data_IF_207947080247
#
_entry.id   IF_207947080247
#
_cell.length_a   1.000
_cell.length_b   1.000
_cell.length_c   1.000
_cell.angle_alpha   90.00
_cell.angle_beta   90.00
_cell.angle_gamma   90.00
#
_symmetry.space_group_name_H-M   'P 1'
#
loop_
_entity.id
_entity.type
_entity.pdbx_description
1 polymer ?
#
# COMPACT_ATOMS: atom_id res chain seq x y z
N UNK A 1 -6.55 0.51 -17.77
CA UNK A 1 -5.06 0.84 -17.26
C UNK A 1 -4.15 -0.32 -17.14
N UNK A 2 -3.03 -0.08 -17.59
CA UNK A 2 -2.05 -0.90 -17.51
C UNK A 2 -1.78 -1.11 -16.19
N UNK A 3 -1.04 -0.14 -15.50
CA UNK A 3 -0.75 0.29 -13.88
C UNK A 3 -1.49 1.00 -13.33
N UNK A 4 -1.92 1.02 -12.44
CA UNK A 4 -2.45 1.79 -11.26
C UNK A 4 -1.31 2.52 -10.19
N UNK A 5 -0.95 3.44 -9.76
CA UNK A 5 -0.25 3.75 -9.06
C UNK A 5 -0.58 4.35 -7.17
N UNK A 6 -1.14 4.16 -6.04
CA UNK A 6 -1.25 4.95 -4.97
C UNK A 6 -0.62 5.10 -4.07
N UNK A 7 -0.22 6.56 -3.66
CA UNK A 7 0.39 7.22 -2.99
C UNK A 7 0.08 8.84 -3.11
N UNK A 8 -1.97 8.91 -2.67
CA UNK A 8 -2.28 9.66 -2.15
C UNK A 8 -2.32 9.87 -0.76
N UNK A 9 -3.48 10.22 -0.63
CA UNK A 9 -3.79 10.60 1.30
C UNK A 9 -3.65 9.39 1.60
N UNK A 10 -3.25 9.45 2.82
CA UNK A 10 -2.17 8.57 3.65
C UNK A 10 -2.95 8.17 4.45
N UNK A 11 -4.72 8.32 5.01
CA UNK A 11 -5.19 8.23 5.73
C UNK A 11 -6.05 6.86 5.18
N UNK A 12 -6.76 6.16 5.94
CA UNK A 12 -6.76 4.40 5.65
C UNK A 12 -8.11 4.42 4.61
N UNK A 13 -8.76 5.52 4.76
CA UNK A 13 -10.16 6.11 4.42
C UNK A 13 -9.81 6.70 2.65
N UNK A 14 -8.69 7.31 3.12
CA UNK A 14 -8.20 7.60 1.31
C UNK A 14 -8.05 6.50 0.66
N UNK A 15 -6.65 5.66 0.84
CA UNK A 15 -6.11 4.81 0.15
C UNK A 15 -7.05 3.90 0.22
N UNK A 16 -8.21 3.64 0.75
CA UNK A 16 -9.35 2.27 0.59
C UNK A 16 -10.05 3.30 -0.50
N UNK A 17 -10.19 4.21 -0.47
CA UNK A 17 -10.96 4.99 -1.55
C UNK A 17 -10.71 4.97 -2.47
N UNK A 18 -9.32 5.28 -2.77
CA UNK A 18 -8.71 4.90 -4.17
C UNK A 18 -8.92 4.02 -4.65
N UNK A 19 -8.41 3.10 -3.98
CA UNK A 19 -8.14 1.95 -4.32
C UNK A 19 -9.63 1.30 -5.41
N UNK A 20 -11.07 1.01 -4.10
CA UNK A 20 -11.72 0.86 -4.81
C UNK A 20 -12.52 2.00 -5.89
N UNK A 21 -12.32 3.28 -5.95
CA UNK A 21 -12.68 4.06 -7.28
C UNK A 21 -11.83 3.80 -8.40
N UNK A 22 -10.50 3.63 -8.25
CA UNK A 22 -9.63 3.02 -9.54
C UNK A 22 -8.93 1.45 -9.54
N UNK A 23 -9.69 0.76 -9.03
CA UNK A 23 -9.14 -0.29 -9.56
C UNK A 23 -10.15 -1.09 -11.00
N UNK A 24 -11.34 -0.93 -10.60
CA UNK A 24 -11.81 -1.48 -11.79
C UNK A 24 -11.87 -0.99 -13.34
N UNK A 25 -10.56 0.09 -13.10
CA UNK A 25 -10.06 0.90 -14.43
C UNK A 25 -9.03 -0.23 -14.94
N UNK A 26 -8.06 -0.54 -13.74
CA UNK A 26 -7.02 -1.24 -14.15
C UNK A 26 -7.59 -3.24 -15.14
N UNK A 27 -6.77 -3.29 -16.30
CA UNK A 27 -7.22 -4.31 -17.05
C UNK A 27 -6.90 -5.53 -16.09
N UNK A 28 -7.59 -6.58 -16.69
CA UNK A 28 -7.29 -8.17 -15.84
C UNK A 28 -5.64 -8.29 -16.47
N UNK A 29 -5.56 -8.59 -15.14
CA UNK A 29 -3.79 -8.98 -15.17
C UNK A 29 -2.70 -7.80 -15.55
N UNK A 30 -3.50 -6.59 -14.85
CA UNK A 30 -2.71 -5.33 -14.71
C UNK A 30 -2.35 -5.11 -13.87
N UNK A 31 -1.30 -3.97 -13.08
CA UNK A 31 -0.58 -3.97 -11.78
C UNK A 31 -1.78 -3.00 -11.20
N UNK A 32 -1.89 -3.17 -9.49
CA UNK A 32 -2.27 -1.65 -8.45
C UNK A 32 -0.89 -1.83 -7.71
N UNK A 33 -0.44 -0.65 -7.59
CA UNK A 33 0.88 -0.74 -6.59
C UNK A 33 0.64 0.25 -5.68
N UNK A 34 1.00 0.34 -4.23
CA UNK A 34 0.82 0.63 -3.65
C UNK A 34 1.63 1.53 -2.55
N UNK A 35 2.11 2.59 -2.50
CA UNK A 35 3.64 3.12 -1.89
C UNK A 35 3.56 3.00 -0.37
N UNK A 36 4.63 3.13 0.45
CA UNK A 36 4.21 3.32 2.14
C UNK A 36 3.32 2.07 2.82
N UNK A 37 4.01 1.30 2.36
CA UNK A 37 3.71 -0.55 2.82
C UNK A 37 4.20 -0.99 4.29
N UNK A 38 5.02 -0.23 4.42
CA UNK A 38 5.90 -0.39 5.33
C UNK A 38 5.36 0.30 6.77
N UNK A 39 4.99 0.07 8.06
CA UNK A 39 4.83 0.59 8.85
C UNK A 39 5.91 1.92 9.96
N UNK A 40 5.68 3.22 9.46
CA UNK A 40 7.11 4.04 9.77
C UNK A 40 7.67 3.71 11.51
N UNK A 41 8.28 4.71 12.29
CA UNK A 41 8.58 4.02 13.69
C UNK A 41 7.42 4.97 14.73
N UNK A 42 6.70 5.56 13.96
CA UNK A 42 5.62 6.48 15.16
C UNK A 42 4.34 5.57 15.20
N UNK A 43 4.20 4.57 14.21
CA UNK A 43 3.48 3.28 14.41
C UNK A 43 3.77 2.19 15.33
N UNK A 44 5.19 1.92 14.40
CA UNK A 44 5.88 0.58 15.35
C UNK A 44 6.00 0.70 16.46
N UNK A 45 6.70 1.81 17.01
CA UNK A 45 7.12 1.65 18.30
C UNK A 45 6.87 3.19 19.45
N UNK A 46 5.87 4.07 18.61
CA UNK A 46 5.42 5.34 19.27
C UNK A 46 6.66 6.34 19.22
N UNK A 47 7.41 6.42 18.28
CA UNK A 47 8.66 6.90 17.75
C UNK A 47 8.34 8.19 17.41
N UNK A 48 8.97 9.37 17.44
CA UNK A 48 9.29 10.45 16.68
C UNK A 48 9.37 10.67 14.97
N UNK A 49 9.18 10.33 14.27
CA UNK A 49 10.19 9.74 13.09
C UNK A 49 9.35 11.55 11.92
N UNK A 50 10.49 11.69 10.90
CA UNK A 50 9.68 12.08 9.89
C UNK A 50 8.75 11.20 8.95
N UNK A 51 8.50 10.14 8.46
CA UNK A 51 8.40 8.88 7.51
C UNK A 51 7.01 9.40 8.69
N UNK A 52 5.81 9.21 7.29
CA UNK A 52 4.41 9.07 7.19
C UNK A 52 3.55 8.32 6.08
N UNK A 53 3.69 6.48 6.87
CA UNK A 53 2.75 5.43 5.80
C UNK A 53 1.57 6.08 6.44
N UNK A 54 1.06 6.41 7.17
CA UNK A 54 -0.29 6.77 7.34
C UNK A 54 -1.58 5.67 7.79
N UNK A 55 -2.43 5.26 7.27
CA UNK A 55 -3.28 3.84 7.16
C UNK A 55 -3.00 2.91 6.08
N UNK A 56 -1.94 3.20 5.19
CA UNK A 56 -1.64 2.46 3.77
C UNK A 56 -1.04 0.93 4.68
N UNK A 57 -0.46 0.56 5.64
CA UNK A 57 0.57 -0.86 6.21
C UNK A 57 -0.75 -1.46 6.41
N UNK A 58 -1.35 -1.17 7.15
CA UNK A 58 -3.22 -1.44 7.53
C UNK A 58 -3.17 -2.14 6.31
N UNK A 59 -4.07 -0.84 5.47
CA UNK A 59 -4.78 -1.57 4.54
C UNK A 59 -4.16 -2.34 3.59
N UNK A 60 -2.73 -2.25 3.19
CA UNK A 60 -2.15 -3.46 2.36
C UNK A 60 -2.43 -4.79 3.35
N UNK A 61 -2.21 -4.70 4.84
CA UNK A 61 -2.30 -5.86 5.00
C UNK A 61 -3.43 -6.87 5.20
N UNK A 62 -4.80 -6.24 4.91
CA UNK A 62 -6.11 -6.46 4.88
C UNK A 62 -6.13 -6.70 3.33
N UNK A 63 -5.97 -6.29 2.06
CA UNK A 63 -5.56 -6.74 1.05
C UNK A 63 -4.53 -7.58 0.71
N UNK A 64 -3.48 -8.03 1.37
CA UNK A 64 -2.92 -9.22 1.38
C UNK A 64 -3.31 -10.50 1.64
N UNK A 65 -4.51 -10.34 2.56
CA UNK A 65 -5.46 -11.52 3.04
C UNK A 65 -6.29 -11.65 2.41
N UNK A 66 -7.12 -10.70 1.50
CA UNK A 66 -7.73 -11.15 0.31
C UNK A 66 -7.70 -11.75 -0.64
N UNK A 67 -6.49 -11.18 -1.32
CA UNK A 67 -5.89 -11.43 -2.76
C UNK A 67 -4.59 -12.27 -2.77
N UNK A 68 -4.58 -13.73 -3.65
CA UNK A 68 -3.70 -14.30 -3.66
C UNK A 68 -2.17 -13.75 -4.32
N UNK A 69 -2.52 -12.82 -5.22
CA UNK A 69 -1.42 -12.49 -6.34
C UNK A 69 -0.73 -11.49 -5.93
N UNK A 70 0.04 -11.09 -4.94
CA UNK A 70 0.74 -10.29 -4.42
C UNK A 70 2.05 -10.39 -4.17
N UNK A 71 2.69 -8.92 -4.23
CA UNK A 71 4.43 -8.86 -4.43
C UNK A 71 4.96 -7.52 -2.90
N UNK A 72 5.42 -7.66 -2.41
CA UNK A 72 6.65 -6.76 -1.86
C UNK A 72 7.48 -6.50 -1.97
N UNK A 73 7.67 -4.75 -2.57
CA UNK A 73 9.06 -4.53 -2.64
C UNK A 73 9.94 -3.86 -1.82
N UNK A 74 10.67 -4.14 -0.92
CA UNK A 74 11.32 -3.46 0.58
C UNK A 74 12.49 -3.96 0.50
N UNK A 75 13.21 -3.08 0.72
CA UNK A 75 14.58 -2.91 1.25
C UNK A 75 15.21 -3.89 2.62
N UNK A 76 14.54 -3.24 3.90
CA UNK A 76 14.48 -3.27 5.05
C UNK A 76 13.45 -3.53 5.67
N UNK A 77 12.50 -4.51 5.77
CA UNK A 77 11.36 -4.45 6.84
C UNK A 77 11.50 -3.66 7.75
N UNK A 78 12.66 -3.63 9.17
CA UNK A 78 12.80 -2.54 10.08
C UNK A 78 13.01 -1.10 9.37
N UNK A 79 13.22 -1.15 8.38
CA UNK A 79 13.14 0.47 7.77
C UNK A 79 11.75 1.28 8.23
N UNK A 80 12.32 2.43 7.87
CA UNK A 80 11.29 3.47 8.59
C UNK A 80 10.28 4.39 7.31
N UNK A 81 9.24 3.56 7.42
CA UNK A 81 8.09 3.65 6.12
C UNK A 81 8.44 2.69 5.09
N UNK A 82 7.90 3.49 4.11
CA UNK A 82 8.38 3.25 2.57
C UNK A 82 7.95 1.95 2.23
N UNK A 83 8.33 1.36 1.31
CA UNK A 83 8.27 -0.09 0.35
C UNK A 83 6.64 -0.14 -1.02
N UNK A 84 7.13 -0.75 -1.72
CA UNK A 84 5.88 -1.07 -2.49
C UNK A 84 5.18 -2.34 -2.38
N UNK A 85 4.35 -2.55 -2.48
CA UNK A 85 3.09 -3.03 -2.31
C UNK A 85 2.29 -3.53 -3.46
N UNK A 86 2.42 -4.98 -4.37
CA UNK A 86 2.09 -5.13 -6.03
C UNK A 86 1.15 -5.80 -5.98
N UNK A 87 -0.28 -5.70 -6.32
CA UNK A 87 -1.68 -6.41 -6.47
C UNK A 87 -1.79 -6.65 -7.68
N UNK A 88 -1.68 -8.02 -8.47
CA UNK A 88 -2.34 -8.17 -10.00
C UNK A 88 -3.57 -8.32 -9.84
N UNK A 89 -4.01 -7.54 -10.91
CA UNK A 89 -5.94 -7.65 -10.94
C UNK A 89 -6.19 -8.35 -11.69
N UNK A 90 -7.13 -9.18 -10.99
CA UNK A 90 -8.04 -10.51 -11.14
C UNK A 90 -9.77 -9.84 -11.35
#
# INVERSE_FOLDING_TARGET
LDVLFIDGDHSYEGVRRDFEMYRPLVREGGLIVFHDIVPDFGQRYGASTRASTGGVPQFWAELKSRYPDVQEIIEDPRQDGYGLGVLRAS
#
